data_IF_741741574927
#
_entry.id   IF_741741574927
#
_cell.length_a   1.000
_cell.length_b   1.000
_cell.length_c   1.000
_cell.angle_alpha   90.00
_cell.angle_beta   90.00
_cell.angle_gamma   90.00
#
_symmetry.space_group_name_H-M   'P 1'
#
loop_
_entity.id
_entity.type
_entity.pdbx_description
1 polymer ?
#
# COMPACT_ATOMS: atom_id res chain seq x y z
N UNK A 1 -1.28 -23.51 -5.24
CA UNK A 1 -1.88 -23.00 -4.03
C UNK A 1 -3.06 -23.98 -3.53
N UNK A 2 -3.86 -24.43 -4.21
CA UNK A 2 -4.54 -25.43 -3.77
C UNK A 2 -3.98 -26.60 -3.04
N UNK A 3 -3.07 -27.31 -3.79
CA UNK A 3 -1.86 -28.40 -2.74
C UNK A 3 -0.60 -28.07 -1.57
N UNK A 4 -0.88 -26.62 -1.68
CA UNK A 4 0.03 -25.78 -0.54
C UNK A 4 -0.50 -26.01 1.07
N UNK A 5 -2.25 -25.65 0.67
CA UNK A 5 -2.69 -26.19 2.46
C UNK A 5 -3.46 -26.88 2.87
N UNK A 6 -4.06 -27.89 1.93
CA UNK A 6 -5.09 -29.01 1.40
C UNK A 6 -6.48 -28.32 1.80
N UNK A 7 -6.33 -27.36 1.15
CA UNK A 7 -8.17 -26.68 1.81
C UNK A 7 -8.60 -26.33 0.15
N UNK A 8 -9.63 -26.28 0.13
CA UNK A 8 -10.61 -25.70 -1.04
C UNK A 8 -9.70 -24.08 -1.04
N UNK A 9 -10.06 -23.81 -2.23
CA UNK A 9 -9.43 -22.57 -2.68
C UNK A 9 -10.08 -21.59 -2.57
N UNK A 10 -11.38 -21.84 -2.83
CA UNK A 10 -12.78 -21.13 -2.92
C UNK A 10 -13.28 -20.75 -1.71
N UNK A 11 -13.25 -21.90 -0.99
CA UNK A 11 -13.24 -21.54 0.74
C UNK A 11 -12.39 -20.72 1.53
N UNK A 12 -11.13 -20.92 1.03
CA UNK A 12 -9.86 -20.27 1.54
C UNK A 12 -9.78 -18.62 1.04
N UNK A 13 -10.22 -18.21 0.11
CA UNK A 13 -10.12 -17.00 -0.36
C UNK A 13 -11.82 -16.50 -0.19
N UNK A 14 -12.59 -16.57 0.03
CA UNK A 14 -14.02 -16.34 0.69
C UNK A 14 -13.57 -16.10 2.34
N UNK A 15 -12.75 -16.74 3.02
CA UNK A 15 -12.56 -16.37 4.94
C UNK A 15 -11.62 -15.22 4.64
N UNK A 16 -10.40 -15.19 3.81
CA UNK A 16 -9.25 -14.74 4.03
C UNK A 16 -10.14 -13.02 3.26
N UNK A 17 -11.12 -12.91 2.58
CA UNK A 17 -11.45 -12.11 1.98
C UNK A 17 -12.66 -11.38 3.01
N UNK A 18 -13.51 -12.16 3.33
CA UNK A 18 -14.38 -12.17 4.69
C UNK A 18 -14.42 -11.57 6.12
N UNK A 19 -13.12 -12.31 6.64
CA UNK A 19 -12.83 -12.98 8.00
C UNK A 19 -11.28 -12.35 8.50
N UNK A 20 -10.38 -12.81 7.43
CA UNK A 20 -9.03 -12.59 7.95
C UNK A 20 -7.90 -11.13 7.43
N UNK A 21 -8.90 -10.86 6.37
CA UNK A 21 -7.97 -9.39 6.15
C UNK A 21 -8.21 -8.15 6.83
N UNK A 22 -8.95 -8.17 8.07
CA UNK A 22 -9.48 -6.90 8.53
C UNK A 22 -9.67 -5.84 7.81
N UNK A 23 -10.20 -6.11 6.45
CA UNK A 23 -10.40 -4.52 5.37
C UNK A 23 -11.53 -4.07 6.05
N UNK A 24 -12.45 -4.57 6.64
CA UNK A 24 -13.59 -3.79 7.07
C UNK A 24 -13.29 -3.19 8.40
N UNK A 25 -12.51 -3.18 9.08
CA UNK A 25 -11.62 -2.31 10.22
C UNK A 25 -10.71 -1.44 9.86
N UNK A 26 -10.43 -1.18 8.25
CA UNK A 26 -9.65 -0.54 8.03
C UNK A 26 -9.58 1.24 8.27
N UNK A 27 -9.10 1.88 9.27
CA UNK A 27 -9.80 3.02 8.99
C UNK A 27 -9.26 3.95 8.22
N UNK A 28 -8.39 3.74 7.29
CA UNK A 28 -7.73 3.83 6.24
C UNK A 28 -8.98 4.13 4.70
N UNK A 29 -9.78 2.98 5.05
CA UNK A 29 -10.87 2.92 4.23
C UNK A 29 -11.42 3.71 3.32
N UNK A 30 -11.80 5.03 3.26
CA UNK A 30 -12.62 6.25 3.33
C UNK A 30 -11.40 6.63 1.89
N UNK A 31 -10.09 6.67 2.15
CA UNK A 31 -8.97 7.42 1.43
C UNK A 31 -8.42 6.46 0.39
N UNK A 32 -7.84 5.18 0.74
CA UNK A 32 -7.10 4.36 0.45
C UNK A 32 -7.54 3.96 -1.10
N UNK A 33 -8.64 4.42 -2.14
CA UNK A 33 -8.46 5.32 -3.30
C UNK A 33 -8.01 5.98 -3.71
N UNK A 34 -7.34 6.82 -3.35
CA UNK A 34 -6.29 8.25 -3.39
C UNK A 34 -5.01 7.69 -2.99
N UNK A 35 -4.78 7.14 -1.73
CA UNK A 35 -3.55 7.51 -1.14
C UNK A 35 -3.55 6.65 0.34
N UNK A 36 -2.46 6.02 0.60
CA UNK A 36 -2.32 5.01 1.80
C UNK A 36 -0.80 5.98 2.96
N UNK A 37 -0.81 6.45 3.78
CA UNK A 37 0.52 6.86 4.69
C UNK A 37 0.70 6.23 5.47
N UNK A 38 1.84 5.42 5.73
CA UNK A 38 2.48 5.36 6.92
C UNK A 38 3.40 6.03 7.31
N UNK A 39 2.99 7.20 8.33
CA UNK A 39 3.94 8.03 8.76
C UNK A 39 4.78 7.30 9.49
N UNK A 40 4.88 6.10 9.85
CA UNK A 40 6.28 5.74 10.86
C UNK A 40 7.20 5.17 10.10
N UNK A 41 6.95 5.31 8.98
CA UNK A 41 7.72 4.48 7.77
C UNK A 41 8.45 6.29 7.29
N UNK A 42 8.17 6.99 7.55
CA UNK A 42 9.14 8.02 6.97
C UNK A 42 10.29 8.42 7.62
N UNK A 43 11.27 8.47 7.11
CA UNK A 43 12.86 8.67 7.54
C UNK A 43 13.63 8.84 6.31
N UNK A 44 15.05 9.19 7.05
CA UNK A 44 15.76 10.40 6.24
C UNK A 44 16.02 9.37 4.93
N UNK A 45 16.08 8.51 4.59
CA UNK A 45 16.19 7.78 3.01
C UNK A 45 15.14 7.42 2.22
N UNK A 46 13.95 8.31 1.99
CA UNK A 46 13.37 8.47 1.03
C UNK A 46 13.71 8.18 -0.59
N UNK A 47 12.66 7.47 -0.90
CA UNK A 47 12.81 7.40 -2.97
C UNK A 47 11.44 7.09 -3.44
N UNK A 48 11.20 7.84 -4.08
CA UNK A 48 9.89 8.12 -4.90
C UNK A 48 10.39 6.65 -6.34
N UNK A 49 9.76 6.03 -5.87
CA UNK A 49 9.91 4.79 -6.76
C UNK A 49 8.39 4.46 -7.53
N UNK A 50 8.54 3.56 -8.98
CA UNK A 50 7.64 3.32 -9.80
C UNK A 50 6.21 3.81 -9.86
N UNK A 51 6.00 3.82 -10.79
CA UNK A 51 4.59 4.29 -11.47
C UNK A 51 3.47 2.76 -11.89
N UNK A 52 3.16 2.06 -11.08
CA UNK A 52 2.70 1.37 -10.83
C UNK A 52 1.11 0.90 -11.41
N UNK A 53 0.85 0.36 -12.75
CA UNK A 53 -0.32 0.26 -13.24
C UNK A 53 -0.87 -1.13 -12.95
N UNK A 54 -1.94 -0.49 -12.16
CA UNK A 54 -3.14 -1.55 -11.11
C UNK A 54 -4.26 -1.16 -11.73
N UNK A 55 -5.14 -1.64 -12.02
CA UNK A 55 -6.88 -1.64 -13.12
C UNK A 55 -6.79 -0.68 -13.34
N UNK A 56 -5.86 0.00 -14.60
CA UNK A 56 -5.80 0.86 -15.31
C UNK A 56 -5.75 2.36 -14.46
N UNK A 57 -5.43 1.97 -13.86
CA UNK A 57 -5.05 3.22 -12.59
C UNK A 57 -3.22 3.23 -12.40
N UNK A 58 -2.49 4.40 -12.61
CA UNK A 58 -1.29 4.57 -12.47
C UNK A 58 -1.38 5.03 -10.66
N UNK A 59 0.02 4.42 -10.02
CA UNK A 59 0.19 4.64 -8.72
C UNK A 59 1.83 4.99 -8.62
N UNK A 60 2.22 6.52 -7.74
CA UNK A 60 3.41 6.20 -7.25
C UNK A 60 3.65 5.78 -5.83
N UNK A 61 4.50 5.20 -5.81
CA UNK A 61 5.06 4.66 -4.38
C UNK A 61 6.16 5.29 -4.09
N UNK A 62 5.93 5.88 -2.63
CA UNK A 62 7.04 6.05 -1.74
C UNK A 62 7.59 4.93 -1.13
N UNK A 63 9.28 5.13 -0.87
CA UNK A 63 9.71 3.66 -0.04
C UNK A 63 10.77 4.33 0.83
N UNK A 64 10.96 4.10 1.70
CA UNK A 64 12.31 3.82 2.18
C UNK A 64 13.64 2.81 2.29
N UNK A 65 14.34 3.23 1.57
CA UNK A 65 15.66 2.76 1.21
C UNK A 65 16.43 2.09 2.30
N UNK A 66 16.39 2.54 3.20
CA UNK A 66 17.06 2.25 4.81
C UNK A 66 16.56 0.58 4.80
N UNK A 67 15.64 0.58 4.61
CA UNK A 67 14.69 -0.74 4.66
C UNK A 67 14.87 -1.96 3.61
N UNK A 68 15.51 -1.62 2.58
CA UNK A 68 16.26 -2.53 1.67
C UNK A 68 14.77 -3.22 1.00
N UNK A 69 13.58 -2.70 1.47
CA UNK A 69 12.80 -3.68 0.16
C UNK A 69 12.03 -4.66 1.62
N UNK A 70 12.81 -4.22 2.55
CA UNK A 70 11.88 -5.58 3.89
C UNK A 70 10.23 -4.78 4.12
N UNK A 71 10.02 -5.47 5.48
CA UNK A 71 9.07 -4.37 6.60
C UNK A 71 9.45 -3.00 6.59
N UNK A 72 8.27 -2.43 6.53
CA UNK A 72 8.85 -0.89 6.81
C UNK A 72 9.11 -0.15 5.72
N UNK A 73 9.78 -0.59 4.46
CA UNK A 73 10.37 -0.31 3.38
C UNK A 73 9.16 0.75 3.05
N UNK A 74 7.82 0.53 2.54
CA UNK A 74 6.34 1.35 2.26
C UNK A 74 6.04 2.27 2.65
N UNK A 75 6.40 3.95 2.26
CA UNK A 75 6.12 5.08 3.14
C UNK A 75 4.68 5.42 2.52
N UNK A 76 4.44 5.44 1.22
CA UNK A 76 3.20 6.33 0.59
C UNK A 76 3.21 4.87 -0.13
N UNK A 77 1.40 5.28 -0.70
CA UNK A 77 1.19 4.74 -2.04
C UNK A 77 0.36 6.12 -2.16
N UNK A 78 0.61 6.46 -3.52
CA UNK A 78 -0.78 7.84 -4.01
C UNK A 78 -1.12 7.38 -5.61
N UNK A 79 -2.35 8.03 -5.62
CA UNK A 79 -3.03 7.98 -7.35
C UNK A 79 -2.45 8.76 -7.69
N UNK A 80 -1.76 8.37 -9.19
CA UNK A 80 -1.19 8.97 -10.19
C UNK A 80 0.18 9.35 -10.01
N UNK A 81 0.48 10.37 -10.84
CA UNK A 81 1.68 10.20 -11.44
C UNK A 81 2.37 11.04 -11.09
N UNK A 82 1.84 12.72 -10.43
CA UNK A 82 2.62 13.93 -10.62
C UNK A 82 2.74 13.94 -9.04
N UNK A 83 4.24 13.65 -9.08
CA UNK A 83 5.61 13.74 -8.09
C UNK A 83 4.94 15.03 -6.89
N UNK A 84 4.90 16.04 -7.27
CA UNK A 84 4.19 17.13 -6.75
C UNK A 84 3.31 17.17 -6.23
N UNK A 85 1.86 16.55 -6.21
CA UNK A 85 0.96 16.01 -5.53
C UNK A 85 0.89 14.90 -4.78
N UNK A 86 2.00 14.46 -4.66
CA UNK A 86 2.77 13.46 -4.02
C UNK A 86 3.21 14.00 -2.41
N UNK A 87 4.24 14.68 -2.74
CA UNK A 87 5.33 15.55 -2.23
C UNK A 87 4.05 16.47 -1.70
N UNK A 88 3.24 17.20 -1.84
CA UNK A 88 2.32 18.14 -1.25
C UNK A 88 1.38 17.52 -0.10
N UNK A 89 1.16 16.54 -0.47
CA UNK A 89 0.12 15.49 0.77
C UNK A 89 0.66 14.82 1.75
N UNK A 90 2.26 14.92 1.88
CA UNK A 90 3.57 14.11 2.65
C UNK A 90 3.70 15.30 3.26
N UNK A 91 3.69 16.28 2.91
CA UNK A 91 4.23 17.70 3.77
C UNK A 91 2.73 17.87 4.54
N UNK A 92 1.63 17.66 4.11
CA UNK A 92 0.44 18.08 4.93
C UNK A 92 0.54 17.69 6.19
N UNK A 93 1.63 16.63 6.35
CA UNK A 93 1.26 15.76 8.02
C UNK A 93 1.75 16.19 8.60
N UNK A 94 1.96 17.09 9.17
CA UNK A 94 2.22 17.65 10.39
C UNK A 94 1.70 15.83 11.87
#
# INVERSE_FOLDING_TARGET
>A
METFFGVNRKKLQRQYKKHLNSFNKWALAQYVHQWIIYPENIETHLSIDEVALSQGKLYTILTNKKFQGKNDSIVAIVTGTKVDQVIERICKID
#
